data_IF_967193043095
#
_entry.id   IF_967193043095
#
_cell.length_a   1.000
_cell.length_b   1.000
_cell.length_c   1.000
_cell.angle_alpha   90.00
_cell.angle_beta   90.00
_cell.angle_gamma   90.00
#
_symmetry.space_group_name_H-M   'P 1'
#
loop_
_entity.id
_entity.type
_entity.pdbx_description
1 polymer ?
#
# COMPACT_ATOMS: atom_id res chain seq x y z
N UNK A 1 -17.24 20.00 -18.41
CA UNK A 1 -16.38 19.76 -17.06
C UNK A 1 -15.72 18.55 -17.39
N UNK A 2 -14.48 18.19 -17.55
CA UNK A 2 -14.15 16.84 -17.60
C UNK A 2 -14.08 16.24 -15.93
N UNK A 3 -15.22 15.40 -15.78
CA UNK A 3 -15.03 14.91 -14.59
C UNK A 3 -13.45 13.69 -14.68
N UNK A 4 -12.90 13.70 -13.58
CA UNK A 4 -12.01 12.59 -13.19
C UNK A 4 -12.65 11.45 -12.69
N UNK A 5 -11.97 10.91 -14.26
CA UNK A 5 -12.94 9.28 -14.44
C UNK A 5 -12.21 8.31 -13.32
N UNK A 6 -11.36 8.42 -12.80
CA UNK A 6 -10.75 7.92 -11.55
C UNK A 6 -11.62 7.86 -9.62
N UNK A 7 -12.07 6.76 -9.25
CA UNK A 7 -12.28 7.17 -7.69
C UNK A 7 -11.52 6.45 -6.78
N UNK A 8 -10.92 7.33 -5.55
CA UNK A 8 -10.24 6.28 -5.01
C UNK A 8 -10.70 5.70 -3.73
N UNK A 9 -10.54 4.63 -3.69
CA UNK A 9 -11.07 3.79 -2.19
C UNK A 9 -10.56 4.47 -1.16
N UNK A 10 -11.44 4.41 -0.30
CA UNK A 10 -11.29 4.90 1.02
C UNK A 10 -9.93 4.73 1.76
N UNK A 11 -9.88 3.01 2.00
CA UNK A 11 -9.28 1.86 2.54
C UNK A 11 -8.05 1.56 1.92
N UNK A 12 -6.81 1.94 2.09
CA UNK A 12 -5.46 1.25 1.53
C UNK A 12 -5.48 -0.02 1.77
N UNK A 13 -4.64 -1.19 1.03
CA UNK A 13 -4.25 -2.32 1.05
C UNK A 13 -3.08 -2.75 1.42
N UNK A 14 -2.33 -4.13 2.10
CA UNK A 14 -1.30 -4.49 2.12
C UNK A 14 -1.04 -5.40 1.33
N UNK A 15 0.11 -5.75 0.82
CA UNK A 15 0.65 -6.67 0.19
C UNK A 15 2.18 -6.94 0.38
N UNK A 16 2.62 -7.84 -0.24
CA UNK A 16 4.03 -8.59 0.06
C UNK A 16 4.66 -7.96 -1.68
N UNK A 17 5.48 -7.51 -2.09
CA UNK A 17 5.90 -7.23 -3.36
C UNK A 17 6.55 -8.84 -3.86
N UNK A 18 5.86 -9.06 -5.01
CA UNK A 18 6.20 -10.31 -5.48
C UNK A 18 7.43 -10.39 -6.36
N UNK A 19 7.85 -8.96 -6.92
CA UNK A 19 8.44 -8.64 -7.41
C UNK A 19 8.99 -7.12 -7.20
N UNK A 20 10.15 -7.10 -8.11
CA UNK A 20 10.73 -5.32 -7.81
C UNK A 20 9.98 -4.24 -9.12
N UNK A 21 9.00 -4.54 -9.78
CA UNK A 21 8.33 -4.02 -10.90
C UNK A 21 7.74 -3.02 -10.33
N UNK A 22 7.27 -2.92 -8.96
CA UNK A 22 6.14 -1.88 -8.48
C UNK A 22 7.22 -0.97 -8.41
N UNK A 23 6.74 0.54 -8.35
CA UNK A 23 7.37 1.55 -7.93
C UNK A 23 6.64 2.93 -7.07
N UNK A 24 7.34 3.06 -5.82
CA UNK A 24 6.55 3.84 -4.67
C UNK A 24 6.39 5.05 -5.88
N UNK A 25 4.83 5.33 -5.61
CA UNK A 25 4.32 6.38 -5.88
C UNK A 25 5.00 8.14 -5.48
N UNK A 26 5.55 8.00 -4.14
CA UNK A 26 5.82 8.88 -3.00
C UNK A 26 7.58 9.04 -3.35
N UNK A 27 8.25 8.55 -3.54
CA UNK A 27 9.56 8.57 -3.35
C UNK A 27 10.33 8.25 -4.76
N UNK A 28 9.26 7.54 -5.73
CA UNK A 28 9.57 7.10 -7.03
C UNK A 28 10.77 6.57 -7.11
N UNK A 29 11.00 5.51 -6.27
CA UNK A 29 11.92 4.39 -6.13
C UNK A 29 11.43 2.94 -6.14
N UNK A 30 11.60 1.96 -7.01
CA UNK A 30 11.87 0.82 -6.60
C UNK A 30 11.16 -0.18 -5.41
N UNK A 31 10.25 -0.77 -5.09
CA UNK A 31 9.89 -1.73 -4.24
C UNK A 31 10.68 -3.03 -3.86
N UNK A 32 10.95 -3.08 -3.57
CA UNK A 32 11.84 -4.42 -3.49
C UNK A 32 11.28 -6.01 -3.40
N UNK A 33 11.48 -7.06 -3.95
CA UNK A 33 10.87 -8.45 -3.64
C UNK A 33 10.74 -8.72 -2.59
N UNK A 34 9.53 -9.38 -1.86
CA UNK A 34 9.27 -9.39 -0.37
C UNK A 34 9.36 -8.21 0.63
N UNK A 35 9.48 -7.21 0.24
CA UNK A 35 9.00 -5.84 1.03
C UNK A 35 7.51 -6.19 1.11
N UNK A 36 7.38 -5.55 2.15
CA UNK A 36 5.79 -4.80 2.79
C UNK A 36 5.94 -3.46 1.58
N UNK A 37 4.46 -3.46 1.05
CA UNK A 37 3.86 -2.65 0.43
C UNK A 37 2.38 -2.01 0.44
N UNK A 38 2.01 -0.85 0.36
CA UNK A 38 0.95 -0.04 0.50
C UNK A 38 0.47 0.24 -0.73
N UNK A 39 -1.05 -0.53 -1.02
CA UNK A 39 -1.69 0.12 -2.19
C UNK A 39 -2.86 1.03 -2.13
N UNK A 40 -3.21 1.95 -2.76
CA UNK A 40 -3.97 3.01 -2.36
C UNK A 40 -5.31 2.77 -3.88
N UNK A 41 -6.24 1.58 -3.71
CA UNK A 41 -7.34 1.36 -4.98
C UNK A 41 -7.80 2.65 -5.02
N UNK A 42 -7.80 2.29 -7.06
CA UNK A 42 -8.41 3.47 -7.43
C UNK A 42 -9.21 2.98 -8.49
N UNK A 43 -10.71 3.29 -8.64
CA UNK A 43 -12.04 2.89 -9.59
C UNK A 43 -11.71 3.40 -10.47
N UNK A 44 -11.55 3.20 -12.18
CA UNK A 44 -12.31 4.12 -13.33
C UNK A 44 -13.64 3.50 -13.36
N UNK A 45 -14.23 4.61 -14.01
CA UNK A 45 -15.60 4.56 -14.63
C UNK A 45 -15.91 3.51 -15.60
N UNK A 46 -14.76 3.00 -16.25
CA UNK A 46 -14.74 1.70 -17.10
C UNK A 46 -14.74 0.56 -16.59
N UNK A 47 -14.61 0.43 -15.58
CA UNK A 47 -14.18 -1.03 -14.29
C UNK A 47 -12.99 -1.30 -14.46
N UNK A 48 -12.06 -0.38 -14.68
CA UNK A 48 -10.54 -1.11 -14.66
C UNK A 48 -10.22 -0.30 -12.93
N UNK A 49 -9.45 -1.52 -12.30
CA UNK A 49 -8.47 -1.07 -11.51
C UNK A 49 -7.18 -0.57 -11.29
N UNK A 50 -6.95 0.64 -10.82
CA UNK A 50 -5.45 0.95 -10.47
C UNK A 50 -5.46 0.90 -8.87
N UNK A 51 -4.17 0.87 -8.91
CA UNK A 51 -3.31 0.34 -8.03
C UNK A 51 -1.97 1.25 -7.50
N UNK A 52 -1.97 2.39 -6.57
CA UNK A 52 -1.02 3.06 -6.23
C UNK A 52 0.02 2.42 -5.46
N UNK A 53 1.17 1.90 -5.43
CA UNK A 53 2.17 1.26 -4.40
C UNK A 53 2.70 1.90 -3.83
N UNK A 54 2.74 2.07 -2.46
CA UNK A 54 4.49 2.75 -1.65
C UNK A 54 4.79 1.98 -1.11
N UNK A 55 5.62 1.89 -0.61
CA UNK A 55 7.00 1.68 0.74
C UNK A 55 6.18 1.71 1.87
N UNK A 56 6.45 0.51 2.60
CA UNK A 56 5.99 0.54 4.21
C UNK A 56 5.70 2.31 4.99
N UNK A 57 7.07 2.39 4.64
CA UNK A 57 8.25 3.68 5.32
C UNK A 57 7.40 4.88 4.75
N UNK A 58 6.82 4.63 3.48
CA UNK A 58 6.24 6.54 2.60
C UNK A 58 5.00 6.33 2.67
N UNK A 59 4.23 5.57 3.92
CA UNK A 59 2.52 5.60 3.85
C UNK A 59 2.29 6.51 5.25
N UNK A 60 1.54 7.61 5.32
CA UNK A 60 0.87 8.87 5.62
C UNK A 60 0.33 8.29 6.95
N UNK A 61 -0.23 7.59 6.62
CA UNK A 61 -1.26 6.62 8.40
C UNK A 61 -0.75 5.37 8.65
N UNK A 62 0.30 5.50 9.29
CA UNK A 62 0.68 3.69 9.82
C UNK A 62 -0.01 3.22 10.70
N UNK A 63 -0.89 3.83 11.54
CA UNK A 63 -1.91 3.44 12.82
C UNK A 63 -3.19 2.74 12.35
N UNK A 64 -3.68 2.62 10.83
CA UNK A 64 -4.65 2.02 10.50
C UNK A 64 -4.66 0.81 9.46
N UNK A 65 -3.10 0.65 9.38
CA UNK A 65 -2.82 -0.63 8.80
C UNK A 65 -3.27 -1.80 9.42
N UNK A 66 -2.80 -1.80 10.60
CA UNK A 66 -3.37 -3.71 10.86
C UNK A 66 -4.80 -3.74 10.95
N UNK A 67 -5.78 -2.40 10.61
CA UNK A 67 -7.23 -2.53 10.02
C UNK A 67 -7.36 -3.17 8.45
N UNK A 68 -6.10 -2.94 7.22
CA UNK A 68 -7.08 -2.90 6.44
C UNK A 68 -6.95 -4.49 5.76
N UNK A 69 -7.22 -4.76 4.69
CA UNK A 69 -7.27 -5.60 3.88
C UNK A 69 -5.98 -5.90 3.23
N UNK A 70 -5.60 -7.40 3.48
CA UNK A 70 -4.42 -8.00 3.39
C UNK A 70 -3.37 -7.84 4.42
N UNK A 71 -3.73 -7.62 5.33
CA UNK A 71 -2.87 -7.69 6.80
C UNK A 71 -2.56 -8.87 7.26
N UNK A 72 -3.83 -9.57 7.19
CA UNK A 72 -4.09 -11.37 7.48
C UNK A 72 -3.11 -12.09 6.68
N UNK A 73 -2.60 -11.90 5.36
CA UNK A 73 -2.25 -12.30 4.15
C UNK A 73 -0.01 -12.46 5.14
N UNK A 74 -0.53 -11.26 5.29
CA UNK A 74 0.92 -11.20 6.13
C UNK A 74 1.36 -12.21 7.21
N UNK A 75 2.58 -12.78 7.11
CA UNK A 75 3.05 -13.50 7.65
C UNK A 75 3.95 -12.89 9.40
N UNK A 76 3.91 -13.89 10.04
CA UNK A 76 4.78 -13.23 11.49
C UNK A 76 5.43 -12.66 11.54
N UNK A 77 6.74 -12.39 10.68
CA UNK A 77 7.82 -11.61 10.46
C UNK A 77 7.37 -10.42 9.76
N UNK A 78 6.51 -10.11 9.07
CA UNK A 78 6.10 -8.90 8.30
C UNK A 78 5.05 -7.98 9.28
N UNK A 79 4.25 -8.86 9.53
CA UNK A 79 3.62 -8.47 10.96
C UNK A 79 4.52 -7.70 12.06
N UNK A 80 5.38 -8.34 12.43
CA UNK A 80 6.57 -7.98 13.63
C UNK A 80 7.28 -6.57 13.07
N UNK A 81 7.65 -6.89 11.56
CA UNK A 81 8.24 -5.72 10.98
C UNK A 81 7.25 -4.33 11.29
N UNK A 82 6.21 -4.24 10.66
CA UNK A 82 4.88 -3.71 10.29
C UNK A 82 4.96 -3.23 11.51
N UNK A 83 4.83 -3.71 13.24
CA UNK A 83 4.47 -3.32 14.17
C UNK A 83 5.59 -2.34 14.56
N UNK A 84 6.62 -2.96 14.89
CA UNK A 84 7.77 -2.15 14.62
C UNK A 84 7.93 -0.53 14.27
N UNK A 85 7.55 -0.71 13.10
CA UNK A 85 7.31 0.61 12.34
C UNK A 85 6.33 1.65 13.02
N UNK A 86 5.34 0.95 13.17
CA UNK A 86 3.94 1.87 13.41
C UNK A 86 4.05 2.07 15.05
N UNK A 87 5.23 1.13 15.78
CA UNK A 87 5.74 2.31 17.38
C UNK A 87 6.52 2.96 17.28
N UNK A 88 7.38 3.15 16.17
CA UNK A 88 8.50 4.43 15.99
C UNK A 88 7.95 5.38 15.43
N UNK A 89 6.75 5.30 14.60
CA UNK A 89 6.27 6.43 14.27
C UNK A 89 5.19 7.56 15.34
N UNK A 90 5.23 6.37 16.45
CA UNK A 90 4.45 7.40 17.78
C UNK A 90 4.88 7.90 18.66
#
# INVERSE_FOLDING_TARGET
>A
MTVNPWTKCDLPILGIAKNDKSMCQACQDSIATGSIRVGIIFHHVNGTIGVDWHHLTCCETPAALPQVEGYELLGEQEKEVLHHWIQSCV
#
